data_IF_728993999122
#
_entry.id   IF_728993999122
#
_cell.length_a   1.000
_cell.length_b   1.000
_cell.length_c   1.000
_cell.angle_alpha   90.00
_cell.angle_beta   90.00
_cell.angle_gamma   90.00
#
_symmetry.space_group_name_H-M   'P 1'
#
loop_
_entity.id
_entity.type
_entity.pdbx_description
1 polymer ?
#
# COMPACT_ATOMS: atom_id res chain seq x y z
N UNK A 1 -4.01 -38.74 0.94
CA UNK A 1 -4.86 -38.18 2.36
C UNK A 1 -4.51 -36.15 1.85
N UNK A 2 -5.31 -35.86 1.98
CA UNK A 2 -5.76 -34.35 1.47
C UNK A 2 -5.40 -33.91 3.28
N UNK A 3 -3.91 -33.18 2.83
CA UNK A 3 -4.46 -32.37 4.69
C UNK A 3 -4.94 -31.30 4.97
N UNK A 4 -6.04 -31.35 6.18
CA UNK A 4 -6.96 -30.55 6.99
C UNK A 4 -6.56 -29.35 6.71
N UNK A 5 -7.79 -28.53 6.28
CA UNK A 5 -7.39 -26.99 6.07
C UNK A 5 -6.99 -26.25 7.55
N UNK A 6 -6.30 -25.66 7.16
CA UNK A 6 -6.07 -24.56 8.36
C UNK A 6 -6.56 -23.73 9.07
N UNK A 7 -6.40 -23.76 10.11
CA UNK A 7 -7.58 -22.59 10.75
C UNK A 7 -7.33 -21.14 10.32
N UNK A 8 -8.25 -20.68 10.77
CA UNK A 8 -8.67 -19.32 9.92
C UNK A 8 -7.62 -18.52 10.75
N UNK A 9 -7.28 -18.57 11.46
CA UNK A 9 -6.26 -18.04 12.59
C UNK A 9 -5.47 -17.28 12.38
N UNK A 10 -4.66 -19.15 11.98
CA UNK A 10 -3.22 -19.12 11.55
C UNK A 10 -3.09 -18.81 10.38
N UNK A 11 -3.71 -18.54 9.06
CA UNK A 11 -3.93 -18.14 8.55
C UNK A 11 -3.67 -16.43 8.17
N UNK A 12 -4.54 -15.76 9.05
CA UNK A 12 -4.89 -14.46 9.43
C UNK A 12 -3.43 -13.84 10.15
N UNK A 13 -2.69 -14.76 11.32
CA UNK A 13 -1.45 -14.43 11.62
C UNK A 13 -0.65 -13.97 10.61
N UNK A 14 -0.14 -15.03 9.63
CA UNK A 14 0.39 -15.52 8.80
C UNK A 14 0.89 -13.92 7.61
N UNK A 15 -1.13 -13.87 7.13
CA UNK A 15 -0.78 -12.23 6.61
C UNK A 15 -0.63 -11.18 6.86
N UNK A 16 -0.83 -10.58 8.16
CA UNK A 16 -0.56 -10.21 9.42
C UNK A 16 0.90 -9.72 9.40
N UNK A 17 1.48 -10.79 9.53
CA UNK A 17 2.95 -10.93 9.91
C UNK A 17 3.39 -10.75 8.39
N UNK A 18 3.13 -11.01 7.33
CA UNK A 18 3.56 -10.46 5.63
C UNK A 18 3.67 -9.04 5.66
N UNK A 19 2.50 -8.81 5.75
CA UNK A 19 2.25 -7.39 5.65
C UNK A 19 2.72 -6.11 6.60
N UNK A 20 3.17 -6.81 7.85
CA UNK A 20 4.19 -5.83 8.50
C UNK A 20 5.84 -6.05 8.11
N UNK A 21 6.22 -6.89 7.53
CA UNK A 21 7.03 -7.52 6.99
C UNK A 21 7.80 -6.14 5.69
N UNK A 22 6.73 -6.49 4.65
CA UNK A 22 6.69 -6.03 3.96
C UNK A 22 6.68 -3.89 4.16
N UNK A 23 5.78 -3.67 5.04
CA UNK A 23 6.02 -2.46 5.40
C UNK A 23 7.59 -1.96 6.01
N UNK A 24 7.70 -2.43 7.40
CA UNK A 24 8.99 -2.76 8.07
C UNK A 24 10.05 -2.50 7.18
N UNK A 25 10.08 -2.77 5.79
CA UNK A 25 11.33 -2.99 5.12
C UNK A 25 11.53 -1.51 4.20
N UNK A 26 10.75 -0.61 4.16
CA UNK A 26 10.50 0.70 3.23
C UNK A 26 11.26 1.84 4.17
N UNK A 27 12.38 2.07 4.62
CA UNK A 27 12.67 3.42 5.54
C UNK A 27 11.35 5.14 5.06
N UNK A 28 11.48 4.67 4.02
CA UNK A 28 10.29 6.12 3.90
C UNK A 28 8.97 5.97 4.77
N UNK A 29 7.74 4.41 4.31
CA UNK A 29 6.84 4.54 5.01
C UNK A 29 7.05 4.46 6.70
N UNK A 30 7.96 3.93 7.56
CA UNK A 30 8.11 4.07 8.67
C UNK A 30 8.56 5.86 9.38
N UNK A 31 9.27 6.68 8.23
CA UNK A 31 9.75 7.80 8.28
C UNK A 31 8.37 9.24 8.53
N UNK A 32 7.17 8.02 7.92
CA UNK A 32 5.67 9.03 7.40
C UNK A 32 5.12 8.56 8.71
N UNK A 33 5.53 7.56 8.99
CA UNK A 33 4.63 6.77 10.14
C UNK A 33 2.99 5.97 9.66
N UNK A 34 3.38 5.98 8.49
CA UNK A 34 2.43 4.99 7.29
C UNK A 34 2.09 3.91 8.10
N UNK A 35 0.73 3.15 8.06
CA UNK A 35 0.19 2.07 8.42
C UNK A 35 -0.61 1.51 7.55
N UNK A 36 -1.31 -0.11 8.08
CA UNK A 36 -2.06 -0.27 7.09
C UNK A 36 -3.61 -1.46 8.13
N UNK A 37 -4.45 -1.00 7.65
CA UNK A 37 -5.36 -2.13 8.48
C UNK A 37 -6.02 -2.82 7.55
N UNK A 38 -5.88 -4.47 7.69
CA UNK A 38 -6.08 -4.77 6.48
C UNK A 38 -7.60 -5.73 7.29
N UNK A 39 -8.38 -5.45 6.18
CA UNK A 39 -10.12 -6.35 6.78
C UNK A 39 -10.03 -6.98 5.33
N UNK A 40 -9.74 -8.74 5.26
CA UNK A 40 -9.77 -9.93 4.33
C UNK A 40 -8.54 -9.53 3.81
N UNK A 41 -9.17 -9.29 2.07
CA UNK A 41 -8.08 -8.91 1.13
C UNK A 41 -8.02 -7.17 0.80
N UNK A 42 -9.17 -6.34 2.06
CA UNK A 42 -9.09 -5.21 1.68
C UNK A 42 -7.99 -4.58 2.43
N UNK A 43 -6.79 -3.93 2.28
CA UNK A 43 -5.97 -2.85 2.59
C UNK A 43 -6.49 -1.28 2.45
N UNK A 44 -6.78 -0.66 3.63
CA UNK A 44 -6.40 0.88 4.17
C UNK A 44 -5.15 1.50 4.72
N UNK A 45 -4.58 2.38 3.53
CA UNK A 45 -3.24 2.66 4.48
C UNK A 45 -4.09 4.01 5.46
N UNK A 46 -3.33 4.10 6.38
CA UNK A 46 -3.73 5.10 7.58
C UNK A 46 -1.93 6.10 7.52
N UNK A 47 -2.25 7.45 7.79
CA UNK A 47 -1.40 8.26 7.35
C UNK A 47 -1.36 8.78 8.80
N UNK A 48 -0.99 8.51 10.10
CA UNK A 48 -1.37 9.52 11.40
C UNK A 48 -1.08 10.45 11.33
N UNK A 49 -1.65 11.75 11.64
CA UNK A 49 -0.81 12.79 11.76
C UNK A 49 0.17 13.38 12.58
N UNK A 50 1.15 14.00 12.19
CA UNK A 50 2.25 14.54 12.75
C UNK A 50 2.44 16.25 12.55
N UNK A 51 2.60 17.24 13.01
CA UNK A 51 3.06 18.38 12.94
C UNK A 51 4.13 18.51 11.83
N UNK A 52 5.09 17.49 12.01
CA UNK A 52 6.46 17.81 10.58
C UNK A 52 5.63 17.13 9.10
N UNK A 53 4.17 16.99 9.61
CA UNK A 53 3.52 16.41 7.49
C UNK A 53 2.50 18.02 7.74
N UNK A 54 3.30 18.95 8.03
CA UNK A 54 2.62 20.62 7.40
C UNK A 54 3.50 20.83 6.21
N UNK A 55 2.73 21.52 5.35
CA UNK A 55 3.50 22.25 4.46
C UNK A 55 2.92 23.57 4.62
N UNK A 56 1.95 24.20 4.86
CA UNK A 56 1.96 25.08 5.02
C UNK A 56 1.30 25.75 6.42
N UNK A 57 1.88 26.53 7.21
CA UNK A 57 1.51 26.78 8.59
C UNK A 57 0.56 27.96 8.66
N UNK A 58 0.26 29.01 7.78
CA UNK A 58 -0.44 30.13 7.75
C UNK A 58 -2.08 29.40 7.49
N UNK A 59 -2.07 28.00 6.86
CA UNK A 59 -3.49 27.64 6.77
C UNK A 59 -3.11 25.71 6.95
N UNK A 60 -3.17 25.74 7.91
CA UNK A 60 -2.72 24.34 8.43
C UNK A 60 -3.57 23.20 7.65
N UNK A 61 -2.29 22.49 6.94
CA UNK A 61 -2.55 21.81 5.83
C UNK A 61 -1.48 20.90 5.85
N UNK A 62 -1.68 19.62 5.66
CA UNK A 62 -0.75 18.45 5.14
C UNK A 62 -0.30 18.48 4.07
N UNK A 63 1.25 18.61 3.44
CA UNK A 63 2.41 19.26 2.61
C UNK A 63 1.49 18.26 1.22
N UNK A 64 1.43 18.98 -0.10
CA UNK A 64 1.02 17.80 -1.09
C UNK A 64 1.60 16.91 -1.53
N UNK A 65 3.29 17.06 -1.12
CA UNK A 65 4.34 16.08 -1.62
C UNK A 65 4.06 14.69 -0.47
N UNK A 66 3.36 14.80 0.86
CA UNK A 66 3.31 14.16 1.89
C UNK A 66 1.78 13.47 1.24
N UNK A 67 1.14 13.93 0.72
CA UNK A 67 -0.27 13.32 0.37
C UNK A 67 0.06 12.54 -0.77
N UNK A 68 0.69 12.89 -2.08
CA UNK A 68 1.57 12.19 -2.81
C UNK A 68 2.05 11.20 -2.67
N UNK A 69 3.16 10.97 -1.56
CA UNK A 69 3.34 10.15 -1.31
C UNK A 69 2.77 8.86 -0.50
N UNK A 70 1.88 9.35 0.15
CA UNK A 70 1.04 8.47 1.20
C UNK A 70 0.14 7.63 -0.25
N UNK A 71 -0.35 8.22 -1.01
CA UNK A 71 -1.22 7.51 -2.22
C UNK A 71 -0.53 6.68 -3.16
N UNK A 72 0.97 7.20 -3.25
CA UNK A 72 1.71 6.28 -3.92
C UNK A 72 2.07 5.27 -3.17
N UNK A 73 2.73 4.99 -1.64
CA UNK A 73 2.73 4.18 -1.06
C UNK A 73 1.65 3.06 -1.14
N UNK A 74 -0.12 3.93 -0.35
CA UNK A 74 -0.54 2.88 -0.59
C UNK A 74 -0.71 2.03 -1.80
N UNK A 75 -0.76 2.72 -3.30
CA UNK A 75 -0.65 2.30 -4.31
C UNK A 75 0.33 0.69 -4.29
N UNK A 76 1.78 1.15 -4.37
CA UNK A 76 2.31 0.01 -4.50
C UNK A 76 2.60 -1.20 -3.37
N UNK A 77 2.12 -0.78 -1.80
CA UNK A 77 1.64 -1.57 -0.80
C UNK A 77 0.54 -2.55 -1.32
N UNK A 78 -0.66 -1.89 -2.17
CA UNK A 78 -1.84 -2.88 -2.63
C UNK A 78 -1.04 -3.81 -3.32
N UNK A 79 -0.42 -3.33 -4.82
CA UNK A 79 0.38 -3.80 -5.96
C UNK A 79 0.34 -5.25 -5.03
N UNK A 80 2.04 -4.81 -4.39
CA UNK A 80 2.94 -6.16 -3.62
C UNK A 80 1.92 -6.85 -2.97
N UNK A 81 1.33 -6.32 -2.33
CA UNK A 81 0.38 -7.46 -1.44
C UNK A 81 -0.50 -8.24 -1.94
N UNK A 82 -1.17 -7.64 -3.02
CA UNK A 82 -2.19 -8.78 -4.03
C UNK A 82 -0.95 -10.04 -4.82
N UNK A 83 0.16 -9.69 -5.18
CA UNK A 83 1.18 -10.29 -5.73
C UNK A 83 1.64 -11.64 -4.89
N UNK A 84 1.65 -11.04 -3.21
CA UNK A 84 2.20 -11.46 -2.28
C UNK A 84 1.34 -12.73 -1.72
N UNK A 85 0.13 -12.63 -1.87
CA UNK A 85 -1.32 -13.28 -1.57
C UNK A 85 -1.16 -15.04 -2.39
N UNK A 86 -1.33 -15.24 -3.21
CA UNK A 86 -0.82 -15.94 -4.45
C UNK A 86 0.53 -17.22 -3.83
N UNK A 87 1.88 -16.38 -3.32
CA UNK A 87 2.82 -17.17 -3.11
C UNK A 87 2.38 -17.87 -1.74
N UNK A 88 1.50 -16.97 -0.74
CA UNK A 88 1.45 -17.18 0.58
C UNK A 88 0.68 -18.00 0.93
N UNK A 89 -0.52 -18.52 0.13
CA UNK A 89 -1.77 -19.86 -0.64
C UNK A 89 -0.82 -20.68 -0.59
N UNK A 90 -0.05 -20.38 -1.75
CA UNK A 90 0.90 -22.29 -2.42
C UNK A 90 2.01 -22.23 -1.07
N UNK A 91 2.86 -21.87 -0.60
CA UNK A 91 3.35 -22.05 0.88
C UNK A 91 4.57 -22.09 0.36
N UNK A 92 4.63 -20.99 -0.52
CA UNK A 92 5.76 -20.55 -1.91
C UNK A 92 6.84 -19.35 -0.84
N UNK A 93 6.54 -19.21 -0.08
CA UNK A 93 7.07 -18.27 1.43
C UNK A 93 7.27 -18.65 2.57
N UNK A 94 7.69 -20.08 2.25
CA UNK A 94 8.33 -19.99 3.48
C UNK A 94 9.70 -19.76 4.67
N UNK A 95 10.14 -18.34 3.53
CA UNK A 95 11.26 -17.46 4.47
C UNK A 95 11.01 -16.23 4.38
N UNK A 96 11.02 -15.68 5.40
CA UNK A 96 10.05 -13.69 5.12
C UNK A 96 11.54 -13.19 4.57
N UNK A 97 12.63 -13.51 4.29
CA UNK A 97 14.09 -13.26 3.51
C UNK A 97 13.29 -12.86 2.39
N UNK A 98 12.31 -13.85 1.58
CA UNK A 98 12.18 -13.96 0.15
C UNK A 98 10.94 -12.78 -0.57
N UNK A 99 10.67 -11.95 0.18
CA UNK A 99 10.18 -10.96 -0.30
C UNK A 99 9.92 -10.96 -1.58
N UNK A 100 9.29 -10.43 -2.54
CA UNK A 100 9.43 -10.12 -4.18
C UNK A 100 9.53 -8.68 -4.23
N UNK A 101 10.26 -8.13 -5.25
CA UNK A 101 10.62 -7.12 -5.49
C UNK A 101 9.45 -6.00 -5.64
N UNK A 102 9.42 -5.17 -5.26
CA UNK A 102 8.15 -3.91 -5.28
C UNK A 102 8.17 -3.40 -6.33
N UNK A 103 7.21 -3.13 -6.88
CA UNK A 103 6.68 -2.35 -8.49
C UNK A 103 7.50 -1.07 -8.56
N UNK A 104 7.92 -0.66 -9.58
CA UNK A 104 8.31 0.58 -9.74
C UNK A 104 7.22 1.62 -10.28
N UNK A 105 7.29 2.85 -9.89
CA UNK A 105 6.20 3.41 -10.15
C UNK A 105 7.02 4.33 -11.48
N UNK A 106 5.75 4.33 -12.52
CA UNK A 106 6.50 4.97 -13.82
C UNK A 106 5.90 6.19 -13.97
N UNK A 107 4.15 6.53 -13.55
CA UNK A 107 3.44 7.54 -13.67
C UNK A 107 2.81 7.88 -12.79
N UNK A 108 2.73 8.58 -12.25
CA UNK A 108 1.39 8.86 -10.84
C UNK A 108 1.00 10.64 -11.10
N UNK A 109 -0.04 10.66 -11.51
CA UNK A 109 -0.86 11.99 -11.56
C UNK A 109 -1.73 11.79 -10.21
N UNK A 110 -1.88 13.10 -9.82
CA UNK A 110 -2.18 13.48 -8.17
C UNK A 110 -3.15 14.55 -8.46
N UNK A 111 -4.63 14.17 -8.17
CA UNK A 111 -5.71 15.57 -8.17
C UNK A 111 -5.66 15.80 -6.54
N UNK A 112 -5.23 17.02 -6.42
CA UNK A 112 -5.72 17.75 -4.80
C UNK A 112 -7.24 18.58 -4.97
N UNK A 113 -7.95 17.68 -4.76
CA UNK A 113 -9.37 17.96 -4.56
C UNK A 113 -9.61 19.01 -3.26
N UNK A 114 -9.64 18.72 -2.19
CA UNK A 114 -9.43 19.91 -1.11
C UNK A 114 -8.06 19.50 -0.04
N UNK A 115 -7.66 20.80 0.62
CA UNK A 115 -6.68 20.94 1.44
C UNK A 115 -6.63 19.52 2.58
N UNK A 116 -5.65 19.04 2.71
CA UNK A 116 -5.65 17.92 3.61
C UNK A 116 -5.68 18.65 4.89
N UNK A 117 -6.67 18.54 5.89
CA UNK A 117 -6.66 19.13 7.65
C UNK A 117 -5.79 18.45 8.32
N UNK A 118 -4.86 18.75 9.22
CA UNK A 118 -3.96 18.55 10.60
C UNK A 118 -5.17 17.36 11.11
N UNK A 119 -5.33 16.13 10.64
CA UNK A 119 -5.46 15.25 11.25
C UNK A 119 -5.30 14.08 10.22
N UNK A 120 -5.38 12.71 10.97
CA UNK A 120 -5.45 11.48 10.21
C UNK A 120 -5.94 11.40 9.32
N UNK A 121 -5.32 11.04 7.76
CA UNK A 121 -5.55 10.36 6.76
C UNK A 121 -5.62 9.09 6.28
N UNK A 122 -6.89 8.44 5.36
CA UNK A 122 -6.92 7.29 4.94
C UNK A 122 -7.47 7.26 3.52
N UNK A 123 -6.54 5.67 3.08
CA UNK A 123 -5.92 5.99 1.48
C UNK A 123 -6.71 4.45 1.09
N UNK A 124 -7.26 4.10 0.28
CA UNK A 124 -7.53 2.91 -0.35
C UNK A 124 -7.42 2.96 -2.03
N UNK A 125 -6.82 1.65 -2.23
CA UNK A 125 -6.56 1.70 -3.91
C UNK A 125 -7.12 0.55 -4.50
N UNK A 126 -7.19 0.90 -5.50
CA UNK A 126 -7.90 -0.07 -6.31
C UNK A 126 -7.06 -0.43 -7.55
N UNK A 127 -6.80 -1.90 -8.10
CA UNK A 127 -6.32 -1.95 -9.33
C UNK A 127 -7.34 -2.40 -9.71
N UNK A 128 -6.62 -1.11 -11.40
CA UNK A 128 -7.76 -0.96 -12.45
C UNK A 128 -7.58 -1.72 -13.32
N UNK A 129 -6.06 -2.13 -13.63
CA UNK A 129 -6.05 -2.94 -14.76
C UNK A 129 -4.64 -3.72 -14.19
N UNK A 130 -3.82 -4.91 -14.20
CA UNK A 130 -3.16 -6.05 -13.51
C UNK A 130 -2.83 -6.20 -14.63
N UNK A 131 -1.20 -6.81 -15.47
CA UNK A 131 -0.57 -7.52 -16.38
C UNK A 131 0.71 -7.54 -15.80
N UNK A 132 1.21 -8.72 -16.67
CA UNK A 132 2.24 -9.07 -16.27
C UNK A 132 3.50 -8.36 -15.96
N UNK A 133 3.50 -7.27 -16.45
CA UNK A 133 5.00 -6.46 -16.93
C UNK A 133 4.34 -5.02 -16.46
N UNK A 134 2.93 -4.44 -16.40
CA UNK A 134 2.58 -3.25 -15.81
C UNK A 134 0.98 -3.53 -15.47
N UNK A 135 0.96 -2.46 -14.14
CA UNK A 135 -0.32 -2.12 -13.62
C UNK A 135 -0.76 -1.10 -13.53
N UNK A 136 -2.11 -0.52 -13.49
CA UNK A 136 -2.64 1.01 -13.27
C UNK A 136 -3.41 0.55 -11.88
N UNK A 137 -2.99 1.60 -11.01
CA UNK A 137 -4.57 1.23 -9.76
C UNK A 137 -4.46 3.06 -9.63
N UNK A 138 -5.97 3.06 -9.54
CA UNK A 138 -6.80 4.48 -8.30
C UNK A 138 -6.70 4.10 -7.26
N UNK A 139 -6.26 5.42 -6.49
CA UNK A 139 -6.32 5.41 -5.39
C UNK A 139 -6.82 6.54 -5.01
N UNK A 140 -7.58 6.74 -3.65
CA UNK A 140 -8.25 7.76 -2.80
C UNK A 140 -7.87 8.17 -1.82
N UNK A 141 -8.02 8.83 -1.24
CA UNK A 141 -7.54 9.64 0.21
C UNK A 141 -8.83 10.33 0.79
N UNK A 142 -9.15 10.05 1.95
CA UNK A 142 -10.46 10.70 3.30
C UNK A 142 -9.94 10.79 3.82
N UNK A 143 -10.50 11.58 5.00
CA UNK A 143 -10.28 11.84 6.28
C UNK A 143 -11.35 11.30 7.15
N UNK A 144 -12.58 12.02 7.51
CA UNK A 144 -13.28 11.78 8.12
C UNK A 144 -14.51 11.16 7.71
N UNK A 145 -14.60 11.06 6.55
CA UNK A 145 -15.49 10.75 5.42
C UNK A 145 -15.24 10.39 4.00
N UNK A 146 -15.64 8.88 3.60
CA UNK A 146 -14.46 8.19 2.42
C UNK A 146 -15.64 8.79 1.40
N UNK A 147 -16.59 9.19 1.15
CA UNK A 147 -17.45 9.90 0.67
C UNK A 147 -16.64 10.77 -0.12
N UNK A 148 -16.16 12.16 0.59
CA UNK A 148 -15.23 13.29 0.53
C UNK A 148 -13.93 13.08 0.55
N UNK A 149 -13.25 12.40 -0.37
CA UNK A 149 -12.07 12.47 -0.79
C UNK A 149 -11.40 14.30 -0.93
N UNK A 150 -10.20 14.34 -0.23
CA UNK A 150 -9.33 15.48 -0.10
C UNK A 150 -8.20 15.16 -1.44
N UNK A 151 -7.75 13.97 -1.66
CA UNK A 151 -6.91 13.79 -2.91
C UNK A 151 -7.41 12.38 -3.30
N UNK A 152 -7.04 12.23 -5.06
CA UNK A 152 -6.78 10.80 -5.34
C UNK A 152 -5.92 10.89 -6.26
N UNK A 153 -5.25 9.79 -6.76
CA UNK A 153 -4.81 9.95 -7.63
C UNK A 153 -4.26 8.42 -8.79
N UNK A 154 -3.76 8.46 -9.80
CA UNK A 154 -4.16 7.01 -10.82
C UNK A 154 -2.44 6.92 -10.97
N UNK A 155 -1.83 5.70 -11.08
CA UNK A 155 -0.49 5.54 -10.94
C UNK A 155 -0.57 4.00 -12.13
N UNK A 156 0.58 4.28 -12.64
CA UNK A 156 1.14 2.84 -13.51
C UNK A 156 2.86 2.59 -13.08
N UNK A 157 2.71 0.70 -13.16
CA UNK A 157 4.07 0.66 -12.70
C UNK A 157 4.52 -0.51 -13.24
N UNK A 158 5.65 -0.76 -13.08
CA UNK A 158 6.09 -2.18 -13.81
C UNK A 158 6.53 -2.83 -12.33
N UNK A 159 5.40 -3.79 -13.01
CA UNK A 159 5.71 -5.09 -12.50
C UNK A 159 7.01 -5.89 -12.08
N UNK A 160 7.66 -6.49 -10.90
CA UNK A 160 8.98 -7.26 -10.56
C UNK A 160 9.06 -8.25 -11.67
N UNK A 161 9.48 -8.88 -12.42
CA UNK A 161 9.59 -9.80 -13.46
C UNK A 161 10.11 -10.88 -12.04
N UNK A 162 9.66 -12.35 -12.59
CA UNK A 162 10.46 -13.56 -11.50
C UNK A 162 12.07 -13.29 -11.86
N UNK A 163 12.66 -14.02 -10.80
CA UNK A 163 14.02 -14.04 -11.16
C UNK A 163 14.33 -15.39 -12.26
N UNK A 164 15.26 -14.70 -13.49
CA UNK A 164 15.45 -15.98 -14.14
C UNK A 164 16.92 -16.34 -13.75
N UNK A 165 17.04 -17.00 -12.90
CA UNK A 165 18.25 -17.92 -12.45
C UNK A 165 18.91 -18.11 -13.95
N UNK A 166 20.04 -17.38 -14.20
CA UNK A 166 20.77 -17.68 -15.13
C UNK A 166 21.84 -18.55 -14.34
N UNK A 167 21.65 -19.96 -14.93
CA UNK A 167 22.44 -21.00 -14.57
C UNK A 167 24.11 -20.58 -15.01
#
# INVERSE_FOLDING_TARGET
MRKPPEPVEVIKQRRDAALTGLIGRVPYIRYLGVTFDRRGDELTGVLPFAEKLIGNPILPAIHGGVTSAFLEITSVITLSWTNLWDDLESGALEDATTFPRMPKTIDFTVDYLRSGLPRDAYARARITRAGRRYASVHVEAWQDNQSKLFAQATGHFLMPQPRVDTK
#
